data_IF_243412527407
#
_entry.id   IF_243412527407
#
_cell.length_a   1.000
_cell.length_b   1.000
_cell.length_c   1.000
_cell.angle_alpha   90.00
_cell.angle_beta   90.00
_cell.angle_gamma   90.00
#
_symmetry.space_group_name_H-M   'P 1'
#
loop_
_entity.id
_entity.type
_entity.pdbx_description
1 polymer ?
#
# COMPACT_ATOMS: atom_id res chain seq x y z
N UNK A 1 7.79 17.71 7.21
CA UNK A 1 7.26 16.62 6.24
C UNK A 1 5.97 17.25 5.83
N UNK A 2 5.30 17.76 4.90
CA UNK A 2 3.78 18.30 4.14
C UNK A 2 3.26 16.75 4.78
N UNK A 3 1.77 16.76 4.97
CA UNK A 3 0.61 15.56 4.92
C UNK A 3 1.14 15.01 3.85
N UNK A 4 0.82 13.38 3.61
CA UNK A 4 0.73 12.85 2.70
C UNK A 4 2.41 12.66 1.69
N UNK A 5 3.28 13.55 2.29
CA UNK A 5 4.91 12.87 1.72
C UNK A 5 5.53 11.57 2.16
N UNK A 6 4.79 10.97 3.47
CA UNK A 6 4.95 9.89 3.95
C UNK A 6 4.12 9.00 4.61
N UNK A 7 4.55 8.00 5.09
CA UNK A 7 3.61 7.06 4.90
C UNK A 7 4.11 6.34 6.45
N UNK A 8 2.97 5.72 7.56
CA UNK A 8 3.57 4.32 8.51
C UNK A 8 3.12 3.26 7.83
N UNK A 9 3.65 2.29 8.12
CA UNK A 9 3.50 0.93 7.75
C UNK A 9 3.24 0.07 9.38
N UNK A 10 2.39 -0.05 9.83
CA UNK A 10 1.66 -0.45 10.84
C UNK A 10 2.50 -1.92 11.26
N UNK A 11 2.42 -2.66 10.14
CA UNK A 11 2.93 -4.11 10.03
C UNK A 11 4.87 -4.36 10.24
N UNK A 12 5.28 -5.33 10.61
CA UNK A 12 6.30 -5.50 10.97
C UNK A 12 7.05 -5.58 8.94
N UNK A 13 8.26 -4.58 9.27
CA UNK A 13 8.67 -4.15 7.69
C UNK A 13 10.46 -4.61 8.16
N UNK A 14 11.19 -5.09 6.87
CA UNK A 14 12.25 -5.25 6.80
C UNK A 14 12.67 -6.68 7.97
N UNK A 15 14.18 -6.32 8.28
CA UNK A 15 14.83 -7.73 8.77
C UNK A 15 15.06 -7.86 10.42
N UNK A 16 14.86 -8.71 10.92
CA UNK A 16 15.26 -10.15 10.95
C UNK A 16 13.87 -11.05 9.91
N UNK A 17 14.76 -11.65 8.94
CA UNK A 17 13.48 -12.15 8.20
C UNK A 17 13.61 -13.97 8.33
N UNK A 18 12.66 -14.38 8.16
CA UNK A 18 12.69 -15.94 8.49
C UNK A 18 11.48 -16.60 7.34
N UNK A 19 11.69 -17.90 7.06
CA UNK A 19 11.07 -18.63 6.34
C UNK A 19 9.79 -19.24 6.86
N UNK A 20 8.88 -19.02 5.76
CA UNK A 20 7.50 -18.91 6.17
C UNK A 20 7.08 -20.65 7.06
N UNK A 21 7.94 -21.68 6.50
CA UNK A 21 7.95 -22.82 6.55
C UNK A 21 8.01 -23.20 8.27
N UNK A 22 9.69 -22.19 8.54
CA UNK A 22 9.96 -22.35 9.88
C UNK A 22 8.98 -21.57 10.97
N UNK A 23 7.88 -20.37 10.33
CA UNK A 23 7.51 -19.76 11.05
C UNK A 23 6.05 -20.26 11.54
N UNK A 24 5.31 -20.82 10.34
CA UNK A 24 3.83 -21.77 9.97
C UNK A 24 2.53 -20.34 10.31
N UNK A 25 2.01 -20.87 9.88
CA UNK A 25 0.61 -19.93 9.30
C UNK A 25 0.09 -18.94 10.59
N UNK A 26 -0.22 -19.50 11.56
CA UNK A 26 -0.78 -19.17 13.25
C UNK A 26 0.40 -17.62 13.11
N UNK A 27 1.85 -18.24 13.47
CA UNK A 27 2.79 -16.64 13.70
C UNK A 27 2.60 -15.92 12.87
N UNK A 28 2.97 -16.91 11.31
CA UNK A 28 2.87 -15.21 10.26
C UNK A 28 1.60 -14.47 10.31
N UNK A 29 0.47 -14.90 10.58
CA UNK A 29 -1.07 -14.31 10.49
C UNK A 29 -1.13 -13.18 11.82
N UNK A 30 0.18 -13.52 13.06
CA UNK A 30 0.92 -12.57 14.17
C UNK A 30 1.62 -11.45 13.48
N UNK A 31 2.12 -11.67 12.76
CA UNK A 31 2.96 -10.48 11.60
C UNK A 31 1.90 -9.95 10.58
N UNK A 32 0.47 -10.45 10.75
CA UNK A 32 0.01 -9.60 9.19
C UNK A 32 0.21 -10.07 8.17
N UNK A 33 0.51 -11.60 8.33
CA UNK A 33 0.72 -11.93 6.81
C UNK A 33 0.05 -13.67 6.63
N UNK A 34 -0.72 -13.63 6.05
CA UNK A 34 -2.04 -14.92 5.75
C UNK A 34 -2.10 -15.27 4.73
N UNK A 35 -1.39 -14.95 3.89
CA UNK A 35 -0.86 -15.89 2.75
C UNK A 35 0.52 -16.54 2.61
N UNK A 36 0.78 -17.80 1.98
CA UNK A 36 2.31 -18.09 1.81
C UNK A 36 2.72 -17.47 1.06
N UNK A 37 4.14 -17.24 1.73
CA UNK A 37 4.84 -16.13 1.17
C UNK A 37 7.02 -16.54 1.34
N UNK A 38 8.08 -15.69 0.32
CA UNK A 38 9.07 -16.88 0.70
C UNK A 38 9.76 -16.75 2.08
N UNK A 39 9.07 -15.31 2.73
CA UNK A 39 9.84 -14.81 4.18
C UNK A 39 9.04 -13.93 4.76
N UNK A 40 8.81 -14.03 5.98
CA UNK A 40 8.10 -13.63 7.33
C UNK A 40 9.08 -12.27 7.35
N UNK A 41 8.59 -10.85 7.53
CA UNK A 41 9.37 -10.13 8.58
C UNK A 41 8.92 -9.93 9.90
N UNK A 42 9.96 -10.04 10.58
CA UNK A 42 9.85 -9.70 12.40
C UNK A 42 10.79 -8.46 12.75
N UNK A 43 10.72 -7.03 11.66
CA UNK A 43 11.29 -6.17 11.43
C UNK A 43 10.50 -5.40 12.82
N UNK A 44 10.73 -4.06 12.80
CA UNK A 44 10.24 -3.23 13.59
C UNK A 44 8.92 -2.64 12.95
N UNK A 45 7.40 -2.28 13.62
CA UNK A 45 6.48 -2.00 13.09
C UNK A 45 6.53 -0.65 13.41
N UNK A 46 5.57 -0.16 12.78
CA UNK A 46 5.26 1.78 13.00
C UNK A 46 6.61 2.54 11.92
N UNK A 47 7.02 1.79 10.99
CA UNK A 47 8.02 2.22 10.25
C UNK A 47 7.48 3.00 9.26
N UNK A 48 8.30 4.14 8.96
CA UNK A 48 8.15 5.53 8.17
C UNK A 48 8.64 5.67 7.05
N UNK A 49 7.91 5.19 5.88
CA UNK A 49 8.72 5.29 4.73
C UNK A 49 8.60 7.01 3.93
N UNK A 50 9.58 7.19 3.36
CA UNK A 50 9.76 8.35 2.29
C UNK A 50 10.45 8.73 1.14
N UNK A 51 10.19 9.18 0.41
CA UNK A 51 10.97 9.37 -0.76
C UNK A 51 12.62 9.41 -0.58
N UNK A 52 13.20 8.88 -1.27
CA UNK A 52 14.57 9.44 -0.94
C UNK A 52 15.31 10.96 -1.20
N UNK A 53 14.47 11.58 -1.85
CA UNK A 53 15.06 12.69 -1.64
C UNK A 53 14.34 13.55 -1.27
N UNK A 54 13.41 13.41 0.26
CA UNK A 54 13.20 13.70 1.77
C UNK A 54 14.37 13.34 2.66
N UNK A 55 15.32 12.23 2.37
CA UNK A 55 16.19 11.80 3.58
C UNK A 55 17.34 12.62 3.43
N UNK A 56 17.54 13.67 4.38
CA UNK A 56 18.52 14.48 4.80
C UNK A 56 19.59 14.15 5.98
N UNK A 57 20.78 14.78 5.73
CA UNK A 57 22.02 14.76 6.88
C UNK A 57 21.46 13.01 7.18
N UNK A 58 21.80 12.35 6.56
CA UNK A 58 22.30 10.42 6.26
C UNK A 58 23.03 10.39 5.49
N UNK A 59 24.33 9.79 5.61
CA UNK A 59 24.95 8.83 5.43
C UNK A 59 24.81 7.39 5.01
N UNK A 60 25.25 7.03 3.76
CA UNK A 60 25.30 5.74 3.48
C UNK A 60 26.11 5.02 4.59
N UNK A 61 25.87 3.85 4.79
CA UNK A 61 26.97 2.93 5.62
C UNK A 61 27.29 1.60 4.64
N UNK A 62 28.41 2.05 4.41
CA UNK A 62 29.12 0.65 2.80
C UNK A 62 28.51 -0.75 2.78
N UNK A 63 29.33 -1.36 4.04
CA UNK A 63 29.40 -2.41 4.33
C UNK A 63 27.59 -2.62 4.40
N UNK A 64 26.54 -2.47 4.64
CA UNK A 64 24.69 -2.78 4.51
C UNK A 64 24.48 -2.22 3.13
N UNK A 65 25.75 -1.87 2.41
CA UNK A 65 24.94 -1.59 0.85
C UNK A 65 25.10 -2.74 -0.58
N UNK A 66 24.11 -3.63 0.04
CA UNK A 66 24.44 -4.86 -0.81
C UNK A 66 22.90 -4.66 -1.19
N UNK A 67 23.02 -5.35 -2.63
CA UNK A 67 21.55 -5.90 -3.10
C UNK A 67 21.56 -7.14 -4.40
N UNK A 68 20.67 -6.92 -5.01
CA UNK A 68 21.03 -8.27 -5.90
C UNK A 68 21.60 -7.38 -7.60
N UNK A 69 20.79 -6.76 -8.08
CA UNK A 69 21.03 -6.27 -9.76
C UNK A 69 22.15 -5.38 -9.63
N UNK A 70 22.06 -4.40 -8.94
CA UNK A 70 23.10 -3.13 -8.52
C UNK A 70 23.20 -2.76 -7.49
N UNK A 71 21.87 -2.66 -6.86
CA UNK A 71 21.30 -1.88 -5.95
C UNK A 71 21.48 -1.75 -4.39
N UNK A 72 20.47 -1.23 -4.00
CA UNK A 72 20.64 -1.75 -2.73
C UNK A 72 19.17 -1.87 -1.96
N UNK A 73 19.46 -3.00 -1.62
CA UNK A 73 17.40 -3.81 -0.83
C UNK A 73 17.71 -3.82 0.63
N UNK A 74 18.34 -3.55 1.38
CA UNK A 74 17.90 -3.45 3.05
C UNK A 74 17.83 -4.62 3.42
N UNK A 75 18.42 -5.98 2.76
CA UNK A 75 18.71 -7.19 3.59
C UNK A 75 19.39 -6.94 4.94
N UNK A 76 20.47 -6.38 5.10
CA UNK A 76 21.00 -6.38 6.01
C UNK A 76 20.12 -5.41 7.43
N UNK A 77 19.63 -4.65 7.13
CA UNK A 77 18.86 -3.87 7.74
C UNK A 77 19.04 -2.10 7.63
N UNK A 78 19.24 -1.49 9.13
CA UNK A 78 19.45 0.23 8.63
C UNK A 78 21.32 0.10 7.52
N UNK A 79 20.52 0.99 6.75
CA UNK A 79 21.78 1.05 5.55
C UNK A 79 22.34 2.99 5.58
N UNK A 80 21.32 3.43 6.51
CA UNK A 80 21.67 5.13 6.28
C UNK A 80 22.46 5.33 7.90
N UNK A 81 23.08 6.10 7.95
CA UNK A 81 23.60 6.60 9.31
C UNK A 81 23.09 7.76 9.62
N UNK A 82 22.88 8.52 10.69
CA UNK A 82 22.74 9.94 10.95
C UNK A 82 24.12 10.51 10.87
N UNK A 83 24.18 11.29 10.24
CA UNK A 83 25.74 12.36 9.90
C UNK A 83 26.20 12.84 11.21
N UNK A 84 25.54 12.94 12.10
CA UNK A 84 25.83 13.76 13.59
C UNK A 84 26.57 12.84 14.26
N UNK A 85 25.76 11.60 14.46
CA UNK A 85 26.24 10.92 15.52
C UNK A 85 26.82 9.35 15.04
N UNK A 86 26.80 9.11 13.58
CA UNK A 86 27.18 8.06 13.42
C UNK A 86 25.71 6.45 13.29
N UNK A 87 25.01 6.80 13.95
CA UNK A 87 24.02 5.79 14.54
C UNK A 87 23.13 5.02 13.06
N UNK A 88 23.18 4.30 13.28
CA UNK A 88 21.89 3.85 11.81
C UNK A 88 20.13 3.93 12.18
N UNK A 89 20.27 5.02 11.44
CA UNK A 89 18.56 5.31 11.69
C UNK A 89 17.44 4.96 10.50
N UNK A 90 17.67 4.57 9.48
CA UNK A 90 16.93 3.98 8.56
C UNK A 90 17.83 3.26 7.01
N UNK A 91 16.66 2.38 6.26
CA UNK A 91 16.70 1.71 5.56
C UNK A 91 16.66 2.47 4.58
N UNK A 92 17.71 2.17 3.28
CA UNK A 92 17.49 2.76 1.89
C UNK A 92 17.05 1.75 0.96
N UNK A 93 16.01 1.50 0.02
CA UNK A 93 15.70 0.87 -1.16
C UNK A 93 15.78 1.45 -2.13
N UNK A 94 16.87 0.69 -2.96
CA UNK A 94 17.07 1.26 -4.49
C UNK A 94 17.68 0.15 -5.16
N UNK A 95 16.99 -0.55 -5.97
CA UNK A 95 17.05 -1.93 -6.34
C UNK A 95 15.96 -1.94 -7.47
N UNK A 96 16.63 -2.43 -8.62
CA UNK A 96 16.08 -2.45 -10.27
C UNK A 96 14.34 -2.97 -10.49
N UNK A 97 14.32 -3.85 -8.71
CA UNK A 97 12.75 -4.61 -9.11
C UNK A 97 12.08 -3.98 -7.81
N UNK A 98 12.56 -3.05 -6.94
CA UNK A 98 11.45 -2.50 -5.57
C UNK A 98 11.92 -0.84 -6.27
N UNK A 99 10.69 -0.78 -5.42
CA UNK A 99 10.08 0.69 -5.06
C UNK A 99 11.52 1.76 -4.38
N UNK A 100 11.98 2.75 -5.12
CA UNK A 100 12.98 3.40 -4.39
C UNK A 100 12.22 4.13 -3.39
N UNK A 101 12.48 4.12 -2.13
CA UNK A 101 12.45 4.36 -0.79
C UNK A 101 13.24 4.05 0.72
N UNK A 102 13.07 5.30 2.02
CA UNK A 102 13.57 5.12 2.46
C UNK A 102 12.68 4.93 3.77
N UNK A 103 13.08 4.01 4.72
CA UNK A 103 12.23 3.77 5.58
C UNK A 103 13.00 3.86 6.91
N UNK A 104 12.65 4.91 7.57
CA UNK A 104 13.39 5.43 9.03
C UNK A 104 12.47 4.37 9.98
N UNK A 105 13.65 3.54 11.05
CA UNK A 105 13.67 3.61 12.47
C UNK A 105 12.51 3.95 13.16
N UNK A 106 11.52 3.30 13.32
CA UNK A 106 10.65 4.33 14.50
C UNK A 106 11.39 4.51 16.07
N UNK A 107 12.30 3.88 16.46
CA UNK A 107 13.23 4.16 17.72
C UNK A 107 13.90 5.01 17.23
N UNK A 108 14.55 5.71 16.34
CA UNK A 108 15.91 6.07 15.72
C UNK A 108 15.16 7.53 15.24
N UNK A 109 13.96 7.45 15.36
CA UNK A 109 13.51 9.23 14.75
C UNK A 109 12.20 9.57 15.96
N UNK A 110 12.30 10.83 15.82
CA UNK A 110 11.27 11.82 16.75
C UNK A 110 10.72 12.63 15.72
N UNK A 111 8.58 12.58 15.81
CA UNK A 111 8.28 13.10 15.31
C UNK A 111 8.31 14.63 16.18
N UNK A 112 8.68 15.38 15.00
CA UNK A 112 8.73 17.28 15.70
C UNK A 112 7.33 17.88 14.91
N UNK A 113 6.58 18.64 15.84
CA UNK A 113 5.86 19.69 15.35
C UNK A 113 6.27 20.73 13.86
N UNK A 114 5.61 20.79 13.00
CA UNK A 114 6.30 21.71 11.66
C UNK A 114 6.32 23.07 11.62
N UNK A 115 5.10 23.47 13.23
CA UNK A 115 4.73 24.55 13.20
C UNK A 115 4.08 25.36 12.28
N UNK A 116 3.35 24.70 11.49
CA UNK A 116 2.67 25.11 10.34
C UNK A 116 1.51 24.67 10.54
N UNK A 117 0.27 24.64 10.10
CA UNK A 117 -0.95 24.42 10.16
C UNK A 117 -0.67 23.29 9.35
N UNK A 118 -1.99 22.29 10.15
CA UNK A 118 -1.88 21.30 9.21
C UNK A 118 -3.42 21.70 8.25
N UNK A 119 -2.70 21.93 6.94
CA UNK A 119 -3.87 21.77 6.04
C UNK A 119 -5.37 21.09 5.86
N UNK A 120 -6.17 21.66 5.33
CA UNK A 120 -7.53 20.91 5.38
C UNK A 120 -7.12 19.80 4.79
N UNK A 121 -7.41 18.39 5.64
CA UNK A 121 -7.87 17.29 5.43
C UNK A 121 -8.27 17.13 3.62
N UNK A 122 -7.92 16.40 2.93
CA UNK A 122 -7.94 16.17 1.63
C UNK A 122 -9.37 15.75 1.18
N UNK A 123 -10.04 16.50 0.61
CA UNK A 123 -10.97 16.18 -0.13
C UNK A 123 -11.11 15.34 -1.44
N UNK A 124 -12.55 14.97 -1.57
CA UNK A 124 -12.82 14.17 -3.03
C UNK A 124 -12.39 15.08 -4.17
N UNK A 125 -13.04 16.39 -3.51
CA UNK A 125 -12.27 17.39 -5.09
C UNK A 125 -11.34 17.64 -5.06
N UNK A 126 -10.25 17.31 -4.31
CA UNK A 126 -9.03 16.82 -4.49
C UNK A 126 -8.20 15.83 -5.53
N UNK A 127 -9.18 14.99 -5.84
CA UNK A 127 -8.76 13.90 -6.78
C UNK A 127 -9.08 13.97 -8.02
N UNK A 128 -10.19 14.96 -8.43
CA UNK A 128 -10.45 15.63 -9.70
C UNK A 128 -9.36 16.41 -10.20
N UNK A 129 -8.77 17.51 -9.64
CA UNK A 129 -7.23 18.12 -9.87
C UNK A 129 -6.50 17.17 -10.11
N UNK A 130 -5.68 18.03 -11.65
CA UNK A 130 -4.96 17.71 -12.61
C UNK A 130 -3.60 17.24 -11.95
N UNK A 131 -2.86 17.63 -10.96
CA UNK A 131 -2.23 17.47 -10.17
C UNK A 131 -2.47 16.28 -9.38
N UNK A 132 -3.40 15.47 -8.98
CA UNK A 132 -4.01 14.64 -7.94
C UNK A 132 -4.01 13.05 -9.07
N UNK A 133 -4.52 13.69 -10.33
CA UNK A 133 -4.56 12.22 -11.34
C UNK A 133 -3.78 11.31 -11.67
N UNK A 134 -3.73 9.83 -11.16
CA UNK A 134 -2.75 9.15 -11.70
C UNK A 134 -3.60 8.55 -12.73
N UNK A 135 -2.69 8.51 -14.02
CA UNK A 135 -2.99 7.93 -15.05
C UNK A 135 -2.81 6.66 -15.40
N UNK A 136 -3.79 5.35 -15.93
CA UNK A 136 -3.70 4.14 -15.85
C UNK A 136 -2.53 3.73 -16.52
N UNK A 137 -1.95 4.50 -17.61
CA UNK A 137 -0.79 3.81 -18.14
C UNK A 137 0.35 5.16 -18.39
N UNK A 138 2.01 4.43 -18.38
CA UNK A 138 2.59 5.37 -18.12
C UNK A 138 2.99 6.40 -19.17
N UNK A 139 4.12 7.23 -19.08
CA UNK A 139 4.28 8.08 -20.41
C UNK A 139 4.94 7.18 -21.26
N UNK A 140 5.18 6.17 -20.97
CA UNK A 140 5.97 5.24 -21.97
C UNK A 140 4.73 3.73 -22.76
N UNK A 141 3.49 4.39 -22.49
CA UNK A 141 2.68 3.13 -22.67
C UNK A 141 2.87 1.97 -21.92
N UNK A 142 3.46 2.12 -20.60
CA UNK A 142 3.41 0.95 -19.84
C UNK A 142 2.08 0.80 -19.29
N UNK A 143 1.59 -0.29 -18.44
CA UNK A 143 0.71 -0.20 -17.38
C UNK A 143 1.05 0.33 -16.07
N UNK A 144 0.53 1.22 -15.58
CA UNK A 144 0.89 1.84 -14.22
C UNK A 144 0.89 0.61 -13.09
N UNK A 145 1.64 0.60 -12.81
CA UNK A 145 2.70 0.06 -11.16
C UNK A 145 1.30 0.19 -10.39
N UNK A 146 1.19 1.47 -9.77
CA UNK A 146 -0.15 2.19 -8.99
C UNK A 146 -1.39 1.88 -8.96
N UNK A 147 -1.72 1.94 -10.64
CA UNK A 147 -3.36 0.94 -10.68
C UNK A 147 -2.79 -0.41 -10.81
N UNK A 148 -1.94 -0.65 -11.07
CA UNK A 148 -2.11 -2.79 -10.90
C UNK A 148 -2.08 -2.97 -9.15
N UNK A 149 -1.36 -1.73 -8.17
CA UNK A 149 -1.92 -2.04 -7.05
C UNK A 149 -3.13 -2.16 -6.35
N UNK A 150 -3.88 -0.70 -6.75
CA UNK A 150 -5.19 -0.39 -6.83
C UNK A 150 -5.91 -1.52 -7.02
N UNK A 151 -5.53 -1.88 -8.77
CA UNK A 151 -6.80 -3.01 -9.14
C UNK A 151 -6.28 -4.19 -7.80
N UNK A 152 -5.38 -4.93 -7.53
CA UNK A 152 -5.07 -5.98 -6.86
C UNK A 152 -5.89 -5.54 -5.47
N UNK A 153 -5.65 -4.30 -4.65
CA UNK A 153 -6.27 -4.05 -3.43
C UNK A 153 -7.66 -4.27 -3.64
N UNK A 154 -8.11 -3.66 -4.78
CA UNK A 154 -9.51 -3.41 -4.91
C UNK A 154 -10.28 -4.77 -5.52
N UNK A 155 -9.71 -5.83 -6.07
CA UNK A 155 -9.62 -6.97 -6.36
C UNK A 155 -9.98 -8.02 -4.58
N UNK A 156 -9.33 -7.54 -4.05
CA UNK A 156 -8.76 -8.32 -2.44
C UNK A 156 -10.27 -7.86 -1.96
N UNK A 157 -10.56 -6.67 -1.95
CA UNK A 157 -11.43 -6.32 -0.82
C UNK A 157 -13.22 -6.66 -1.44
N UNK A 158 -13.18 -6.95 -2.36
CA UNK A 158 -14.40 -7.18 -3.19
C UNK A 158 -14.77 -8.88 -3.05
N UNK A 159 -13.70 -10.01 -3.55
CA UNK A 159 -13.74 -10.92 -2.67
C UNK A 159 -13.96 -11.09 -1.42
N UNK A 160 -13.26 -10.68 -0.39
CA UNK A 160 -13.59 -10.31 0.90
C UNK A 160 -14.81 -10.31 1.70
N UNK A 161 -15.64 -8.93 0.99
CA UNK A 161 -16.84 -8.63 0.84
C UNK A 161 -17.91 -9.20 -0.03
N UNK A 162 -17.14 -10.26 -0.54
CA UNK A 162 -18.85 -11.45 -1.09
C UNK A 162 -18.63 -12.35 -0.67
N UNK A 163 -17.93 -12.86 0.33
CA UNK A 163 -17.70 -14.09 1.24
C UNK A 163 -17.86 -15.40 0.01
N UNK A 164 -17.12 -15.57 -0.83
CA UNK A 164 -17.66 -16.63 -1.75
C UNK A 164 -19.12 -16.50 -2.57
N UNK A 165 -19.77 -15.00 -2.89
CA UNK A 165 -20.96 -15.16 -3.29
C UNK A 165 -20.41 -14.77 -4.81
N UNK A 166 -20.89 -15.02 -5.83
CA UNK A 166 -21.16 -14.60 -7.16
C UNK A 166 -21.67 -13.22 -7.78
N UNK A 167 -20.74 -12.24 -7.71
CA UNK A 167 -21.40 -11.06 -8.04
C UNK A 167 -21.47 -10.79 -9.60
N UNK A 168 -22.34 -9.65 -9.73
CA UNK A 168 -22.28 -9.07 -11.43
C UNK A 168 -21.78 -7.18 -10.94
N UNK A 169 -20.61 -7.70 -12.01
CA UNK A 169 -20.27 -5.79 -12.25
C UNK A 169 -20.96 -5.16 -12.63
N UNK A 170 -21.27 -3.89 -12.64
CA UNK A 170 -21.71 -2.89 -13.64
C UNK A 170 -21.32 -2.54 -14.79
N UNK A 171 -22.34 -2.36 -15.86
CA UNK A 171 -21.28 -2.61 -17.55
C UNK A 171 -20.75 -1.62 -17.21
N UNK A 172 -19.82 -1.50 -18.17
CA UNK A 172 -18.62 -0.02 -18.46
C UNK A 172 -17.07 -0.74 -17.81
N UNK A 173 -16.29 0.69 -17.24
CA UNK A 173 -14.60 0.43 -17.46
C UNK A 173 -14.74 -0.67 -16.30
N UNK A 174 -15.55 -0.52 -15.23
CA UNK A 174 -15.29 -1.46 -13.83
C UNK A 174 -15.36 -2.87 -14.51
N UNK A 175 -16.10 -3.13 -15.27
CA UNK A 175 -16.45 -4.82 -15.44
C UNK A 175 -15.38 -5.01 -16.85
N UNK A 176 -14.64 -4.12 -17.36
CA UNK A 176 -13.38 -4.23 -18.62
C UNK A 176 -12.34 -4.45 -17.33
N UNK A 177 -12.29 -3.71 -16.49
CA UNK A 177 -11.05 -3.97 -15.34
C UNK A 177 -11.03 -4.96 -14.81
N UNK A 178 -12.00 -5.23 -13.82
CA UNK A 178 -12.45 -6.19 -13.04
C UNK A 178 -13.14 -7.47 -13.64
N UNK A 179 -13.69 -7.62 -14.20
CA UNK A 179 -14.27 -8.92 -15.09
C UNK A 179 -13.77 -9.91 -15.59
N UNK A 180 -12.60 -9.78 -16.15
CA UNK A 180 -11.51 -11.19 -16.10
C UNK A 180 -11.09 -11.84 -14.47
N UNK A 181 -10.48 -11.00 -13.98
CA UNK A 181 -10.23 -11.33 -11.90
C UNK A 181 -11.74 -12.01 -11.54
N UNK A 182 -12.50 -11.03 -11.86
CA UNK A 182 -13.70 -11.65 -11.03
C UNK A 182 -13.92 -13.11 -11.34
N UNK A 183 -14.42 -12.95 -12.76
CA UNK A 183 -14.32 -14.61 -13.69
C UNK A 183 -13.63 -15.74 -13.12
N UNK A 184 -12.21 -15.06 -12.41
CA UNK A 184 -11.14 -16.08 -12.51
C UNK A 184 -11.03 -16.68 -10.69
N UNK A 185 -11.66 -15.89 -9.78
CA UNK A 185 -11.02 -15.94 -8.55
C UNK A 185 -12.98 -15.63 -7.86
N UNK A 186 -13.92 -15.61 -8.34
CA UNK A 186 -15.22 -15.88 -7.66
C UNK A 186 -16.06 -16.67 -8.23
N UNK A 187 -17.20 -17.61 -7.75
CA UNK A 187 -17.84 -18.64 -8.24
C UNK A 187 -18.71 -17.76 -8.98
N UNK A 188 -19.01 -18.35 -10.48
CA UNK A 188 -20.07 -18.26 -11.08
C UNK A 188 -21.54 -19.19 -10.33
N UNK A 189 -22.92 -18.43 -10.53
CA UNK A 189 -23.79 -19.13 -10.45
C UNK A 189 -25.15 -18.03 -10.09
N UNK A 190 -25.94 -19.05 -9.83
CA UNK A 190 -27.75 -18.22 -9.46
C UNK A 190 -27.19 -17.03 -7.61
N UNK A 191 -27.99 -16.10 -7.61
CA UNK A 191 -27.97 -15.25 -6.22
C UNK A 191 -26.76 -14.52 -6.29
N UNK A 192 -26.66 -13.94 -7.78
CA UNK A 192 -25.17 -12.92 -7.79
C UNK A 192 -25.51 -12.02 -7.17
N UNK A 193 -24.37 -11.23 -6.63
CA UNK A 193 -24.74 -10.30 -5.78
C UNK A 193 -24.43 -8.88 -6.11
N UNK A 194 -25.03 -7.71 -6.95
CA UNK A 194 -24.51 -6.57 -7.38
C UNK A 194 -23.64 -5.57 -7.16
N UNK A 195 -23.03 -5.62 -7.16
CA UNK A 195 -21.73 -4.10 -7.40
C UNK A 195 -22.25 -3.04 -7.94
N UNK A 196 -22.17 -2.24 -6.93
CA UNK A 196 -22.07 -0.72 -7.21
C UNK A 196 -21.22 0.28 -6.59
N UNK A 197 -20.94 1.29 -7.42
CA UNK A 197 -19.62 2.40 -7.08
C UNK A 197 -20.80 2.90 -5.80
N UNK A 198 -19.88 3.36 -5.18
CA UNK A 198 -20.27 4.64 -4.22
C UNK A 198 -19.48 5.47 -3.97
N UNK A 199 -19.62 6.65 -3.25
CA UNK A 199 -18.39 8.08 -3.49
C UNK A 199 -19.48 9.26 -3.16
N UNK A 200 -18.55 10.14 -3.14
CA UNK A 200 -19.26 11.45 -3.03
C UNK A 200 -19.50 11.58 -4.47
N UNK A 201 -20.52 12.71 -4.93
CA UNK A 201 -21.33 12.69 -6.20
C UNK A 201 -21.44 11.50 -6.47
N UNK A 202 -21.34 10.27 -6.38
CA UNK A 202 -21.86 9.26 -6.79
C UNK A 202 -23.27 8.88 -6.56
N UNK A 203 -24.14 8.60 -7.46
CA UNK A 203 -25.89 8.87 -6.92
C UNK A 203 -25.73 6.82 -7.44
N UNK A 204 -26.05 6.54 -5.63
CA UNK A 204 -26.57 4.93 -5.72
C UNK A 204 -27.81 4.64 -6.64
N UNK A 205 -27.77 3.58 -7.30
CA UNK A 205 -29.09 3.78 -8.51
C UNK A 205 -30.20 2.78 -7.24
N UNK A 206 -31.06 3.20 -8.29
CA UNK A 206 -32.49 2.02 -7.43
C UNK A 206 -32.64 0.92 -8.28
N UNK A 207 -33.07 -0.12 -7.93
CA UNK A 207 -32.68 -0.96 -6.14
C UNK A 207 -31.28 -0.76 -5.97
N UNK A 208 -30.86 -0.36 -4.77
CA UNK A 208 -29.74 -0.01 -4.13
C UNK A 208 -28.54 -1.72 -4.72
N UNK A 209 -27.90 -1.19 -4.51
CA UNK A 209 -26.29 -2.19 -4.96
C UNK A 209 -26.11 -3.05 -3.58
N UNK A 210 -25.97 -4.44 -3.71
CA UNK A 210 -25.92 -5.36 -2.43
C UNK A 210 -24.45 -4.77 -1.94
N UNK A 211 -23.74 -4.46 -2.83
CA UNK A 211 -22.17 -4.39 -2.26
C UNK A 211 -22.03 -3.06 -2.95
N UNK A 212 -21.91 -1.72 -1.76
CA UNK A 212 -21.28 -0.70 -2.26
C UNK A 212 -19.91 -0.12 -2.52
N UNK A 213 -19.26 0.39 -3.03
CA UNK A 213 -17.79 -0.30 -3.81
C UNK A 213 -17.09 1.69 -2.95
N UNK A 214 -17.10 2.43 -1.86
CA UNK A 214 -16.51 3.70 -2.01
C UNK A 214 -15.12 3.43 -2.88
N UNK A 215 -14.27 4.27 -3.37
CA UNK A 215 -13.25 4.41 -3.33
C UNK A 215 -12.18 3.99 -2.43
N UNK A 216 -11.14 3.93 -2.25
CA UNK A 216 -10.48 4.15 -1.09
C UNK A 216 -10.12 5.88 -0.62
N UNK A 217 -10.01 6.33 0.70
CA UNK A 217 -9.98 6.85 0.67
C UNK A 217 -8.78 8.17 0.51
N UNK A 218 -8.13 9.14 0.05
CA UNK A 218 -7.31 10.27 -0.82
C UNK A 218 -6.17 10.05 -0.39
N UNK A 219 -5.99 9.72 0.74
CA UNK A 219 -5.19 9.58 1.80
C UNK A 219 -5.24 8.39 2.86
N UNK A 220 -4.50 7.85 3.54
CA UNK A 220 -4.61 6.53 4.60
C UNK A 220 -5.20 5.42 4.13
N UNK A 221 -4.68 3.98 4.39
CA UNK A 221 -5.00 2.98 3.91
C UNK A 221 -6.14 2.68 4.88
N UNK A 222 -6.93 2.98 5.48
CA UNK A 222 -8.13 3.09 6.87
C UNK A 222 -9.33 3.14 6.18
N UNK A 223 -10.00 1.66 5.51
CA UNK A 223 -11.45 2.10 5.30
C UNK A 223 -11.73 1.87 6.40
N UNK A 224 -12.75 2.84 6.77
CA UNK A 224 -13.56 3.28 7.77
C UNK A 224 -14.54 2.22 7.25
N UNK A 225 -14.82 0.70 8.43
CA UNK A 225 -15.69 0.02 8.27
C UNK A 225 -16.73 0.93 9.28
N UNK A 226 -17.67 1.21 8.17
CA UNK A 226 -19.10 1.61 8.80
C UNK A 226 -19.79 0.44 9.66
N UNK A 227 -19.12 -0.40 10.77
CA UNK A 227 -20.40 -1.14 11.69
C UNK A 227 -21.99 -0.63 11.39
N UNK A 228 -22.68 -1.41 10.80
CA UNK A 228 -24.39 -0.98 11.08
C UNK A 228 -24.61 -1.15 12.38
#
# INVERSE_FOLDING_TARGET
MEPATYAIDPQPTGPPWRLWEEVGADAAARQGVFAPVYRVSFGARNRIVIAPGDSRSMTLIPDKCEGYCQGVDGRAGPNLACDGCGRPVATRMDDCGMWQTVWLEPDAVIRRPSGLAAGPPSDWDDLERAEHRVPPVEPDGSWSRRWEAAVGVALAYLVAATEDHPVNLPTGPVAELLGHAVGQYLPAGPGARFVGLAGPGIHLPRPRPDIPRPPPPPHGGALASARR
#
